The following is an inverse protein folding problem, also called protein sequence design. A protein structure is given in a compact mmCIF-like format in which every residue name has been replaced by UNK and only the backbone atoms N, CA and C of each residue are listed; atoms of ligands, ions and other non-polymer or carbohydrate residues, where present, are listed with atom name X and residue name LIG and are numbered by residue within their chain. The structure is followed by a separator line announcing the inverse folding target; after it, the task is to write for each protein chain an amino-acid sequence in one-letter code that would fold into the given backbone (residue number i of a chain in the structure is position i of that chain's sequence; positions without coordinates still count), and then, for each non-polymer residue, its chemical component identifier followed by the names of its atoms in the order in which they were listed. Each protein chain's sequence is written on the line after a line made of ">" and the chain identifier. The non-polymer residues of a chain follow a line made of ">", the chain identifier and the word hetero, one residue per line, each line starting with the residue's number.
data_IF_992496690589
#
_entry.id   IF_992496690589
#
_cell.length_a   1.000
_cell.length_b   1.000
_cell.length_c   1.000
_cell.angle_alpha   90.00
_cell.angle_beta   90.00
_cell.angle_gamma   90.00
#
_symmetry.space_group_name_H-M   'P 1'
#
loop_
_entity.id
_entity.type
_entity.pdbx_description
1 polymer ?
#
# COMPACT_ATOMS: atom_id res chain seq x y z
N UNK A 1 -11.34 -13.62 -8.02
CA UNK A 1 -10.54 -14.33 -7.64
C UNK A 1 -9.84 -13.95 -6.37
N UNK A 2 -9.48 -14.29 -5.25
CA UNK A 2 -8.76 -13.81 -4.21
C UNK A 2 -7.10 -14.40 -4.76
N UNK A 3 -6.59 -13.36 -4.91
CA UNK A 3 -4.84 -13.87 -4.94
C UNK A 3 -4.15 -13.78 -3.34
N UNK A 4 -3.11 -14.43 -3.58
CA UNK A 4 -2.28 -14.72 -2.56
C UNK A 4 -1.28 -13.15 -2.47
N UNK A 5 -0.72 -12.59 -1.47
CA UNK A 5 -0.44 -11.24 -0.88
C UNK A 5 1.21 -12.17 -0.62
N UNK A 6 2.03 -11.20 -1.19
CA UNK A 6 3.90 -11.82 -1.32
C UNK A 6 3.84 -10.88 0.12
N UNK A 7 4.41 -11.69 0.97
CA UNK A 7 5.11 -11.48 1.97
C UNK A 7 6.45 -10.86 1.92
N UNK A 8 7.05 -10.46 3.08
CA UNK A 8 8.49 -9.64 2.96
C UNK A 8 9.35 -10.64 3.20
N UNK A 9 10.30 -10.33 2.43
CA UNK A 9 10.97 -11.43 1.55
C UNK A 9 11.41 -11.52 0.13
N UNK A 10 10.41 -11.51 -0.42
CA UNK A 10 10.01 -11.49 -1.77
C UNK A 10 10.71 -10.50 -2.71
N UNK A 11 10.95 -10.84 -3.82
CA UNK A 11 11.86 -10.17 -4.21
C UNK A 11 11.03 -9.20 -4.95
N UNK A 12 9.89 -9.24 -5.79
CA UNK A 12 9.02 -8.23 -6.36
C UNK A 12 8.74 -7.19 -5.22
N UNK A 13 8.46 -7.34 -3.86
CA UNK A 13 8.46 -6.03 -3.25
C UNK A 13 9.48 -4.97 -3.25
N UNK A 14 10.68 -5.12 -3.37
CA UNK A 14 11.89 -4.78 -3.91
C UNK A 14 12.14 -4.43 -5.41
N UNK A 15 11.36 -4.48 -6.34
CA UNK A 15 11.76 -4.26 -7.74
C UNK A 15 11.19 -2.82 -7.72
N UNK A 16 11.98 -2.47 -8.94
CA UNK A 16 10.90 -0.86 -9.56
C UNK A 16 9.59 -1.74 -10.12
N UNK A 17 9.27 -0.50 -10.22
CA UNK A 17 7.39 -0.85 -10.89
C UNK A 17 7.35 0.20 -12.18
N UNK A 18 6.43 -0.37 -13.46
CA UNK A 18 6.42 0.41 -14.33
C UNK A 18 5.16 0.40 -14.78
N UNK A 19 4.93 1.81 -15.54
CA UNK A 19 4.14 2.21 -15.55
C UNK A 19 3.07 1.38 -16.37
N UNK A 20 1.83 1.40 -16.54
CA UNK A 20 1.00 0.78 -17.03
C UNK A 20 -0.21 1.64 -18.52
N UNK A 21 -0.41 0.67 -19.53
CA UNK A 21 -1.25 1.53 -20.59
C UNK A 21 -2.61 0.95 -20.55
N UNK A 22 -3.91 1.08 -21.43
CA UNK A 22 -4.75 0.49 -21.93
C UNK A 22 -4.59 -0.88 -21.77
N UNK A 23 -3.89 -1.09 -22.58
CA UNK A 23 -3.25 -1.80 -23.49
C UNK A 23 -2.77 -3.23 -23.00
N UNK A 24 -1.65 -3.24 -21.70
CA UNK A 24 -0.58 -3.68 -21.15
C UNK A 24 -1.23 -5.02 -20.66
N UNK A 25 -2.51 -5.02 -20.05
CA UNK A 25 -3.07 -6.10 -19.36
C UNK A 25 -4.99 -5.95 -19.38
N UNK A 26 -5.37 -6.77 -18.87
CA UNK A 26 -6.89 -6.84 -18.46
C UNK A 26 -6.59 -6.39 -16.85
N UNK A 27 -7.08 -5.13 -17.03
CA UNK A 27 -7.27 -4.18 -15.83
C UNK A 27 -8.33 -4.60 -15.54
N UNK A 28 -9.72 -4.62 -16.04
CA UNK A 28 -10.64 -5.00 -14.98
C UNK A 28 -10.82 -6.39 -14.61
N UNK A 29 -10.38 -7.33 -15.33
CA UNK A 29 -10.11 -8.49 -14.05
C UNK A 29 -9.28 -8.37 -13.16
N UNK A 30 -7.98 -7.55 -12.83
CA UNK A 30 -6.96 -7.77 -12.12
C UNK A 30 -7.73 -6.67 -11.02
N UNK A 31 -7.94 -5.25 -10.89
CA UNK A 31 -9.31 -4.56 -10.40
C UNK A 31 -9.98 -5.72 -9.09
N UNK A 32 -10.76 -5.88 -9.80
CA UNK A 32 -11.62 -7.28 -9.46
C UNK A 32 -11.40 -8.20 -8.95
N UNK A 33 -9.77 -8.91 -9.06
CA UNK A 33 -9.35 -9.66 -7.78
C UNK A 33 -8.44 -9.11 -6.84
N UNK A 34 -8.27 -7.98 -7.27
CA UNK A 34 -7.57 -7.04 -5.81
C UNK A 34 -8.47 -6.75 -4.91
N UNK A 35 -10.02 -5.51 -5.28
CA UNK A 35 -10.93 -5.67 -4.55
C UNK A 35 -11.28 -6.73 -3.50
N UNK A 36 -11.13 -8.05 -4.34
CA UNK A 36 -12.01 -9.10 -4.07
C UNK A 36 -11.03 -9.70 -2.66
N UNK A 37 -9.49 -9.26 -3.04
CA UNK A 37 -8.30 -9.60 -2.26
C UNK A 37 -8.37 -9.14 -0.83
N UNK A 38 -8.56 -7.71 -1.04
CA UNK A 38 -8.56 -6.63 -0.05
C UNK A 38 -9.63 -6.42 0.28
N UNK A 39 -10.95 -6.78 0.11
CA UNK A 39 -11.94 -7.39 1.70
C UNK A 39 -11.51 -8.38 1.99
N UNK A 40 -11.29 -9.38 1.93
CA UNK A 40 -10.99 -11.08 2.43
C UNK A 40 -9.73 -10.45 3.33
N UNK A 41 -8.89 -9.98 2.68
CA UNK A 41 -7.86 -9.56 3.93
C UNK A 41 -7.65 -8.49 5.10
N UNK A 42 -9.12 -7.59 4.54
CA UNK A 42 -9.50 -6.40 5.71
C UNK A 42 -8.59 -5.48 5.44
N UNK A 43 -7.69 -5.49 5.10
CA UNK A 43 -6.66 -3.92 4.72
C UNK A 43 -7.34 -2.74 4.30
N UNK A 44 -6.87 -1.61 4.45
CA UNK A 44 -7.32 -0.41 3.48
C UNK A 44 -6.80 0.22 2.60
N UNK A 45 -5.55 -1.14 1.98
CA UNK A 45 -4.69 -0.62 0.20
C UNK A 45 -3.86 -1.69 0.26
N UNK A 46 -4.19 -1.86 -0.97
CA UNK A 46 -3.00 -2.98 -1.58
C UNK A 46 -2.62 -2.81 -3.13
N UNK A 47 -1.09 -3.04 -3.26
CA UNK A 47 -0.31 -2.42 -4.18
C UNK A 47 -0.22 -3.44 -4.77
N UNK A 48 -0.12 -3.30 -6.62
CA UNK A 48 0.63 -4.46 -7.55
C UNK A 48 1.47 -5.29 -7.12
N UNK A 49 2.71 -5.04 -6.37
CA UNK A 49 3.77 -5.68 -6.06
C UNK A 49 3.48 -6.81 -5.37
N UNK A 50 2.51 -6.17 -3.89
CA UNK A 50 2.08 -7.31 -3.16
C UNK A 50 1.36 -8.45 -3.76
N UNK A 51 0.54 -8.84 -5.04
CA UNK A 51 -0.05 -9.86 -5.76
C UNK A 51 1.12 -10.47 -6.52
N UNK A 52 2.20 -9.71 -6.46
CA UNK A 52 3.32 -10.34 -7.50
C UNK A 52 3.54 -9.32 -8.43
N UNK A 53 3.08 -8.42 -8.61
CA UNK A 53 3.31 -7.60 -9.87
C UNK A 53 4.08 -6.51 -9.98
N UNK A 54 4.74 -5.85 -11.07
CA UNK A 54 5.53 -4.43 -10.35
C UNK A 54 5.45 -3.71 -11.64
N UNK A 55 4.03 -3.17 -11.38
CA UNK A 55 2.98 -2.25 -12.21
C UNK A 55 3.02 -1.37 -11.06
N UNK A 56 2.98 -0.17 -11.32
CA UNK A 56 2.17 1.06 -11.02
C UNK A 56 1.06 1.17 -10.80
N UNK A 57 0.11 0.68 -9.72
CA UNK A 57 -1.15 0.41 -9.47
C UNK A 57 -1.42 -0.07 -8.05
N UNK A 58 -2.32 0.65 -7.53
CA UNK A 58 -2.32 0.49 -5.91
C UNK A 58 -3.98 1.12 -5.82
N UNK A 59 -4.93 0.02 -5.25
CA UNK A 59 -6.31 0.39 -4.48
C UNK A 59 -6.36 0.73 -3.06
N UNK A 60 -7.47 1.80 -2.93
CA UNK A 60 -7.60 2.15 -1.54
C UNK A 60 -9.12 2.33 -1.38
N UNK A 61 -9.16 1.90 -0.01
CA UNK A 61 -10.41 1.61 0.77
C UNK A 61 -10.38 2.02 2.19
N UNK A 62 -10.86 3.09 2.37
CA UNK A 62 -10.23 3.66 3.91
C UNK A 62 -12.32 3.92 4.65
N UNK A 63 -12.85 3.63 3.34
CA UNK A 63 -14.73 3.95 4.06
C UNK A 63 -14.76 2.84 5.61
N UNK A 64 -14.21 1.90 5.81
CA UNK A 64 -14.97 1.44 6.94
C UNK A 64 -13.71 2.54 8.57
N UNK A 65 -13.30 3.23 8.12
CA UNK A 65 -12.38 4.02 8.71
C UNK A 65 -13.06 5.49 9.29
N UNK A 66 -13.82 5.54 8.09
CA UNK A 66 -14.50 7.15 8.61
C UNK A 66 -15.35 8.01 9.74
N UNK A 67 -15.21 6.96 10.71
CA UNK A 67 -16.07 7.15 11.69
C UNK A 67 -15.24 8.05 12.46
N UNK A 68 -13.55 7.47 12.34
CA UNK A 68 -12.59 8.08 13.06
C UNK A 68 -11.95 8.65 12.58
N UNK A 69 -11.77 8.84 11.23
CA UNK A 69 -11.00 9.89 10.29
C UNK A 69 -11.81 9.82 9.66
N UNK A 70 -12.92 11.06 9.79
CA UNK A 70 -14.01 11.73 8.33
C UNK A 70 -13.28 12.05 6.79
N UNK A 71 -11.72 12.05 6.82
CA UNK A 71 -11.45 12.53 5.79
C UNK A 71 -11.39 10.90 5.14
N UNK A 72 -11.59 9.76 5.26
CA UNK A 72 -11.70 8.59 4.52
C UNK A 72 -13.47 8.14 3.76
N UNK A 73 -13.84 9.34 4.66
CA UNK A 73 -15.51 9.27 4.08
C UNK A 73 -15.62 9.23 2.45
N UNK A 74 -16.37 8.31 2.12
CA UNK A 74 -16.32 7.76 0.20
C UNK A 74 -15.00 7.62 -0.12
N UNK A 75 -13.48 7.13 0.59
CA UNK A 75 -12.64 7.32 0.24
C UNK A 75 -12.10 5.80 -0.24
N UNK A 76 -12.32 5.56 -1.41
CA UNK A 76 -12.34 4.14 -1.88
C UNK A 76 -11.99 4.42 -3.70
N UNK A 77 -10.62 4.21 -3.95
CA UNK A 77 -10.40 4.59 -5.06
C UNK A 77 -8.65 3.75 -5.65
N UNK A 78 -8.91 3.72 -7.08
CA UNK A 78 -7.80 3.06 -7.90
C UNK A 78 -6.49 4.05 -8.39
N UNK A 79 -5.88 4.21 -8.07
CA UNK A 79 -4.60 4.69 -8.41
C UNK A 79 -3.41 4.26 -9.34
N UNK A 80 -3.67 4.55 -10.43
CA UNK A 80 -2.36 4.20 -11.76
C UNK A 80 -1.61 5.07 -12.48
N UNK A 81 -0.26 4.61 -12.36
CA UNK A 81 0.75 5.49 -12.74
C UNK A 81 0.87 6.61 -11.91
N UNK A 82 0.85 6.30 -10.60
CA UNK A 82 0.66 7.47 -9.60
C UNK A 82 2.25 8.54 -9.52
N UNK A 83 2.03 9.68 -9.40
CA UNK A 83 3.13 10.61 -9.01
C UNK A 83 2.90 11.24 -7.68
N UNK A 84 3.65 11.55 -6.69
CA UNK A 84 3.68 12.18 -5.63
C UNK A 84 4.35 13.67 -6.11
N UNK A 85 3.67 15.10 -6.27
CA UNK A 85 3.84 16.16 -6.76
C UNK A 85 4.53 17.16 -5.65
N UNK A 86 3.90 16.96 -4.60
CA UNK A 86 4.02 17.81 -3.27
C UNK A 86 4.11 17.12 -2.01
N UNK A 87 4.42 17.18 -1.30
CA UNK A 87 4.23 17.14 0.57
C UNK A 87 4.36 18.26 1.54
N UNK A 88 3.69 17.98 2.45
CA UNK A 88 3.83 19.35 2.94
C UNK A 88 5.34 19.57 4.30
N UNK A 89 5.64 20.47 4.82
CA UNK A 89 6.82 20.26 5.50
C UNK A 89 6.38 20.33 6.95
N UNK A 90 5.07 20.24 7.37
CA UNK A 90 4.31 19.58 8.55
C UNK A 90 3.98 17.88 8.09
N UNK A 91 5.29 17.34 9.63
CA UNK A 91 4.94 15.68 9.81
C UNK A 91 3.45 15.32 10.34
N UNK A 92 3.26 14.23 10.18
CA UNK A 92 2.00 13.35 11.50
C UNK A 92 3.12 12.11 11.67
N UNK A 93 2.03 11.52 12.98
CA UNK A 93 2.80 10.53 13.22
C UNK A 93 1.36 9.55 13.59
N UNK A 94 1.50 8.40 13.02
CA UNK A 94 0.47 7.24 12.52
C UNK A 94 1.38 5.75 12.88
N UNK A 95 0.20 4.87 13.20
CA UNK A 95 0.87 3.33 13.56
C UNK A 95 0.00 2.80 12.55
N UNK A 96 1.13 2.17 11.68
CA UNK A 96 1.46 1.31 10.07
C UNK A 96 1.22 0.14 10.67
N UNK A 97 0.51 -1.12 10.24
CA UNK A 97 0.67 -2.03 9.79
C UNK A 97 0.37 -2.53 8.00
N UNK A 98 0.98 -3.82 7.56
CA UNK A 98 1.12 -3.96 6.16
C UNK A 98 0.77 -5.42 6.00
N UNK A 99 0.02 -5.97 5.01
CA UNK A 99 -0.29 -7.11 4.88
C UNK A 99 0.47 -7.98 4.66
N UNK A 100 1.84 -7.45 3.82
CA UNK A 100 3.19 -7.90 3.64
C UNK A 100 4.10 -8.08 5.06
N UNK A 101 3.94 -7.60 6.20
CA UNK A 101 4.13 -7.81 7.38
C UNK A 101 3.26 -7.77 8.02
N UNK A 102 2.60 -9.33 8.17
CA UNK A 102 2.10 -9.84 9.22
C UNK A 102 2.59 -9.84 10.93
N UNK A 103 1.59 -9.38 11.68
CA UNK A 103 1.85 -8.96 12.88
C UNK A 103 3.11 -8.03 13.67
N UNK A 104 3.19 -7.07 12.09
CA UNK A 104 4.44 -5.80 12.60
C UNK A 104 3.57 -4.67 12.65
N UNK A 105 3.19 -3.81 13.50
CA UNK A 105 3.04 -2.71 14.13
C UNK A 105 3.83 -1.91 14.34
N UNK A 106 4.47 -0.26 13.70
CA UNK A 106 4.99 0.60 13.96
C UNK A 106 4.38 1.68 13.84
N UNK A 107 4.67 2.55 14.66
CA UNK A 107 4.56 4.31 14.85
C UNK A 107 5.35 4.61 13.41
N UNK A 108 5.25 5.57 12.53
CA UNK A 108 5.58 6.36 11.23
C UNK A 108 5.62 7.30 11.13
N UNK A 109 6.83 7.98 10.88
CA UNK A 109 6.34 9.91 10.13
C UNK A 109 6.76 10.04 8.86
N UNK A 110 5.50 10.49 8.55
CA UNK A 110 5.12 10.82 7.34
C UNK A 110 5.03 12.45 7.22
N UNK A 111 5.07 13.21 5.99
CA UNK A 111 4.34 14.60 5.54
C UNK A 111 2.81 13.96 5.61
N UNK A 112 1.93 15.19 6.40
CA UNK A 112 1.06 15.34 6.88
C UNK A 112 -0.28 14.86 5.59
N UNK A 113 0.07 15.99 4.78
CA UNK A 113 0.03 15.98 3.44
C UNK A 113 -0.01 15.73 2.16
N UNK A 114 -0.17 15.25 1.04
CA UNK A 114 0.51 15.36 -0.15
C UNK A 114 -0.33 15.87 -1.29
N UNK A 115 -0.05 16.26 -2.63
CA UNK A 115 -0.54 16.76 -3.63
C UNK A 115 -0.04 15.20 -4.57
N UNK A 116 -1.26 14.35 -4.92
CA UNK A 116 -0.48 12.83 -6.34
C UNK A 116 -1.60 13.34 -7.39
N UNK A 117 -0.71 13.09 -8.40
CA UNK A 117 -1.24 12.83 -9.88
C UNK A 117 -0.98 11.62 -10.50
N UNK A 118 -2.53 11.13 -10.47
CA UNK A 118 -2.85 9.68 -11.09
C UNK A 118 -3.96 9.57 -11.99
N UNK A 119 -4.11 8.21 -12.75
CA UNK A 119 -4.80 7.76 -13.73
C UNK A 119 -6.01 7.19 -12.89
N UNK A 120 -6.90 7.15 -12.78
CA UNK A 120 -8.58 6.48 -12.16
C UNK A 120 -8.26 5.30 -13.19
N UNK A 121 -9.10 4.18 -12.92
CA UNK A 121 -9.81 3.22 -13.63
C UNK A 121 -9.83 3.47 -15.40
N UNK A 122 -10.50 4.55 -15.70
CA UNK A 122 -10.66 4.81 -16.95
C UNK A 122 -9.65 5.32 -17.94
N UNK A 123 -8.17 5.54 -17.11
CA UNK A 123 -6.98 6.19 -17.60
C UNK A 123 -7.26 7.74 -17.55
N UNK A 124 -8.21 8.39 -16.81
CA UNK A 124 -8.77 9.89 -16.86
C UNK A 124 -7.70 10.15 -15.94
N UNK A 125 -7.08 11.42 -16.12
CA UNK A 125 -6.03 12.49 -14.95
C UNK A 125 -6.43 12.95 -14.07
N UNK A 126 -6.16 12.57 -12.55
CA UNK A 126 -6.65 13.75 -11.61
C UNK A 126 -5.12 14.12 -10.64
N UNK A 127 -5.00 15.34 -10.60
CA UNK A 127 -4.70 15.78 -9.24
C UNK A 127 -5.35 16.20 -8.24
N UNK A 128 -4.75 15.95 -7.21
CA UNK A 128 -5.80 15.63 -5.91
C UNK A 128 -4.34 15.96 -4.95
N UNK A 129 -5.28 16.92 -3.81
CA UNK A 129 -4.77 17.05 -2.47
C UNK A 129 -5.24 16.16 -1.16
N UNK A 130 -4.48 14.85 -0.09
CA UNK A 130 -4.93 14.33 1.22
C UNK A 130 -4.67 14.91 2.06
N UNK A 131 -5.28 15.00 3.09
CA UNK A 131 -4.32 14.82 4.61
C UNK A 131 -4.89 13.98 5.23
N UNK A 132 -4.42 13.75 6.50
CA UNK A 132 -5.27 12.77 7.86
C UNK A 132 -4.53 11.58 7.49
N UNK A 133 -5.49 10.55 7.61
CA UNK A 133 -5.30 9.21 7.46
C UNK A 133 -5.70 8.64 5.73
N UNK A 134 -6.18 9.49 5.18
CA UNK A 134 -6.30 8.91 3.92
C UNK A 134 -5.05 9.38 2.83
N UNK A 135 -4.03 10.51 3.38
CA UNK A 135 -2.77 10.91 2.72
C UNK A 135 -1.96 9.82 3.18
N UNK A 136 -1.88 9.19 4.19
CA UNK A 136 -1.81 7.91 5.27
C UNK A 136 -1.32 6.76 4.34
N UNK A 137 -2.88 6.51 3.99
CA UNK A 137 -3.06 5.35 3.23
C UNK A 137 -2.23 5.23 2.03
N UNK A 138 -2.51 6.60 1.07
CA UNK A 138 -1.31 6.85 -0.20
C UNK A 138 -0.09 6.65 -0.17
N UNK A 139 0.39 7.40 1.20
CA UNK A 139 1.85 7.18 0.81
C UNK A 139 2.14 5.55 1.02
N UNK A 140 1.80 5.12 1.86
CA UNK A 140 2.14 3.90 2.12
C UNK A 140 2.12 2.74 1.15
N UNK A 141 0.80 3.04 0.21
CA UNK A 141 0.85 2.57 -0.79
C UNK A 141 1.61 2.69 -2.11
N UNK A 142 1.87 3.51 -2.18
CA UNK A 142 3.24 4.21 -3.05
C UNK A 142 4.70 4.17 -2.80
N UNK A 143 4.44 3.80 -1.07
CA UNK A 143 6.01 3.39 -1.14
C UNK A 143 6.51 1.79 -1.69
N UNK A 144 5.32 1.02 -1.91
CA UNK A 144 5.51 -0.78 -2.39
C UNK A 144 5.91 0.02 -3.94
N UNK A 145 5.11 0.94 -4.39
CA UNK A 145 5.40 0.92 -6.03
C UNK A 145 7.29 1.91 -6.13
N UNK A 146 7.51 2.47 -4.99
CA UNK A 146 9.39 2.69 -5.04
C UNK A 146 9.83 1.77 -4.33
N UNK A 147 9.66 0.52 -4.14
CA UNK A 147 10.25 -0.79 -3.65
C UNK A 147 10.60 -0.82 -1.78
N UNK A 148 9.94 0.23 -1.13
CA UNK A 148 9.54 0.32 0.25
C UNK A 148 8.74 0.10 0.83
N UNK A 149 8.84 -0.60 2.17
CA UNK A 149 7.40 -0.76 2.80
C UNK A 149 8.46 -0.13 4.22
N UNK A 150 6.78 0.01 5.65
CA UNK A 150 6.94 0.94 6.16
C UNK A 150 8.35 0.90 7.47
N UNK A 151 8.52 -0.46 7.68
CA UNK A 151 9.67 -0.79 8.57
C UNK A 151 11.26 0.42 8.02
N UNK A 152 10.61 0.57 6.44
CA UNK A 152 12.05 1.24 6.37
C UNK A 152 12.34 2.60 6.59
N UNK A 153 11.14 3.08 6.87
CA UNK A 153 11.02 3.96 7.75
C UNK A 153 10.90 5.19 9.45
N UNK A 154 11.11 3.27 10.04
CA UNK A 154 11.47 3.69 11.69
C UNK A 154 12.89 4.03 12.01
N UNK A 155 12.75 4.21 13.02
CA UNK A 155 14.20 4.61 13.77
C UNK A 155 14.93 3.53 13.57
N UNK A 156 16.20 3.55 13.26
CA UNK A 156 17.56 2.35 13.41
C UNK A 156 17.14 1.21 14.70
N UNK A 157 16.64 2.12 15.98
CA UNK A 157 16.75 1.30 17.26
C UNK A 157 15.02 0.36 17.22
N UNK A 158 13.85 0.99 16.41
CA UNK A 158 13.22 0.22 16.38
C UNK A 158 13.20 -0.48 14.76
N UNK A 159 14.00 -0.62 14.06
CA UNK A 159 14.77 -1.89 12.92
C UNK A 159 14.50 -2.33 14.17
N UNK A 160 15.88 -2.37 15.05
CA UNK A 160 16.33 -3.76 15.50
C UNK A 160 15.51 -4.20 16.43
N UNK A 161 14.28 -4.13 16.81
CA UNK A 161 13.18 -4.72 17.99
C UNK A 161 11.83 -5.62 16.80
N UNK A 162 12.23 -5.04 15.40
CA UNK A 162 11.18 -5.85 14.43
C UNK A 162 12.10 -6.82 13.79
N UNK A 163 13.57 -6.87 13.86
CA UNK A 163 14.11 -7.61 12.60
C UNK A 163 14.14 -8.89 12.91
N UNK A 164 13.53 -9.77 13.78
CA UNK A 164 13.30 -11.16 14.38
C UNK A 164 12.26 -11.47 13.87
N UNK A 165 11.25 -10.34 13.73
CA UNK A 165 10.27 -10.52 13.70
C UNK A 165 10.15 -10.53 11.53
N UNK A 166 11.01 -9.55 11.10
CA UNK A 166 11.20 -9.47 9.69
C UNK A 166 11.78 -10.65 9.00
N UNK A 167 12.34 -10.90 9.63
CA UNK A 167 13.29 -12.58 9.39
C UNK A 167 12.52 -13.82 9.42
N UNK A 168 11.47 -13.52 10.05
CA UNK A 168 10.77 -14.91 10.85
C UNK A 168 9.35 -14.89 9.48
N UNK A 169 9.42 -13.48 9.18
CA UNK A 169 8.44 -13.51 7.98
C UNK A 169 9.08 -13.73 6.57
N UNK A 170 10.42 -13.43 6.35
CA UNK A 170 11.19 -13.95 5.28
C UNK A 170 11.20 -15.54 5.07
N UNK A 171 11.59 -16.14 6.61
CA UNK A 171 11.48 -17.32 6.01
C UNK A 171 10.05 -18.40 6.13
N UNK A 172 9.36 -17.62 5.80
CA UNK A 172 7.73 -18.34 6.10
C UNK A 172 7.55 -18.65 7.41
N UNK A 173 8.12 -18.11 8.64
CA UNK A 173 7.50 -18.79 9.68
C UNK A 173 6.07 -18.39 10.77
N UNK A 174 5.91 -17.07 9.91
CA UNK A 174 4.12 -16.20 10.43
C UNK A 174 3.31 -16.95 9.92
N UNK A 175 2.33 -17.28 10.25
CA UNK A 175 1.04 -17.58 9.55
C UNK A 175 0.22 -16.12 9.74
N UNK A 176 -0.76 -15.91 8.59
CA UNK A 176 -1.38 -14.39 8.14
C UNK A 176 -3.12 -15.54 8.24
N UNK A 177 -3.79 -14.83 8.27
CA UNK A 177 -5.57 -15.71 7.98
C UNK A 177 -5.82 -15.48 6.73
N UNK A 178 -4.98 -14.97 5.68
CA UNK A 178 -5.57 -14.51 4.48
C UNK A 178 -4.35 -15.06 3.66
N UNK A 179 -4.66 -15.87 2.03
CA UNK A 179 -4.03 -16.78 1.49
C UNK A 179 -2.54 -16.00 1.03
N UNK A 180 -1.40 -15.88 1.60
CA UNK A 180 -0.25 -15.79 1.03
C UNK A 180 1.09 -16.24 0.47
N UNK A 181 1.77 -15.92 -0.23
CA UNK A 181 3.07 -16.34 -1.17
C UNK A 181 3.91 -16.01 -0.51
N UNK A 182 4.96 -16.68 -0.37
CA UNK A 182 6.75 -16.66 0.61
C UNK A 182 7.48 -17.41 -0.50
#
# INVERSE_FOLDING_TARGET
>A
MILPIYLYGQPVLRKPTEDITPESLDLKQLLSDMWETLAVAEGCGLAAPQIGKAIRLFIVDGTELAEDYPECQDFKKVFINPEIIEESEEDTTFSEGCLSLPGISENVIRPASITIRYLDENFTEHTETYDGFAARIIQHEYDHLEGHVFTDRISPIRRQFVKTKLTNIAKGKVAARYRTKR
#
